data_IF_449266168639
#
_entry.id   IF_449266168639
#
_cell.length_a   1.000
_cell.length_b   1.000
_cell.length_c   1.000
_cell.angle_alpha   90.00
_cell.angle_beta   90.00
_cell.angle_gamma   90.00
#
_symmetry.space_group_name_H-M   'P 1'
#
loop_
_entity.id
_entity.type
_entity.pdbx_description
1 polymer ?
#
# COMPACT_ATOMS: atom_id res chain seq x y z
N UNK A 1 35.14 24.12 -33.65
CA UNK A 1 34.56 22.44 -33.49
C UNK A 1 35.22 21.69 -32.11
N UNK A 2 35.71 22.30 -31.19
CA UNK A 2 35.51 21.91 -29.77
C UNK A 2 34.88 22.06 -28.89
N UNK A 3 34.29 22.89 -29.34
CA UNK A 3 33.19 23.50 -28.05
C UNK A 3 31.76 22.63 -28.46
N UNK A 4 31.37 22.02 -29.17
CA UNK A 4 30.14 21.28 -30.02
C UNK A 4 30.44 19.78 -29.56
N UNK A 5 31.74 19.41 -29.12
CA UNK A 5 31.86 18.14 -28.72
C UNK A 5 31.74 18.02 -26.98
N UNK A 6 32.27 19.21 -26.62
CA UNK A 6 32.07 19.31 -25.62
C UNK A 6 30.60 19.61 -24.79
N UNK A 7 29.55 20.12 -25.24
CA UNK A 7 28.54 20.17 -25.10
C UNK A 7 27.67 19.08 -25.62
N UNK A 8 28.03 18.32 -26.74
CA UNK A 8 27.24 16.51 -26.63
C UNK A 8 27.90 15.77 -25.65
N UNK A 9 29.27 16.23 -24.70
CA UNK A 9 29.67 14.73 -23.88
C UNK A 9 28.99 15.29 -22.63
N UNK A 10 28.73 16.72 -22.29
CA UNK A 10 28.06 17.45 -21.17
C UNK A 10 26.49 16.66 -21.25
N UNK A 11 25.74 16.78 -22.82
CA UNK A 11 24.62 16.39 -22.49
C UNK A 11 24.10 14.57 -22.46
N UNK A 12 25.12 14.34 -22.88
CA UNK A 12 24.92 12.52 -22.37
C UNK A 12 25.30 11.94 -20.83
N UNK A 13 26.15 12.69 -20.42
CA UNK A 13 26.24 12.79 -18.90
C UNK A 13 25.12 12.93 -18.01
N UNK A 14 24.48 13.90 -18.49
CA UNK A 14 23.28 14.21 -17.77
C UNK A 14 21.87 13.25 -18.19
N UNK A 15 21.73 13.21 -19.66
CA UNK A 15 21.19 12.09 -19.67
C UNK A 15 21.53 10.36 -18.98
N UNK A 16 23.14 10.10 -19.12
CA UNK A 16 22.87 9.19 -18.38
C UNK A 16 23.03 9.35 -16.98
N UNK A 17 22.79 9.91 -16.39
CA UNK A 17 22.82 10.58 -15.09
C UNK A 17 21.60 10.54 -14.39
N UNK A 18 20.46 11.04 -15.28
CA UNK A 18 18.77 10.88 -15.61
C UNK A 18 18.20 9.56 -15.34
N UNK A 19 18.88 8.48 -16.33
CA UNK A 19 18.68 7.11 -16.54
C UNK A 19 19.10 6.49 -15.39
N UNK A 20 19.87 6.35 -14.60
CA UNK A 20 20.52 5.87 -13.46
C UNK A 20 19.46 6.24 -12.36
N UNK A 21 19.32 7.59 -12.21
CA UNK A 21 18.16 8.16 -10.84
C UNK A 21 16.86 7.23 -11.23
N UNK A 22 16.28 7.45 -12.60
CA UNK A 22 14.79 6.72 -12.99
C UNK A 22 15.23 5.23 -12.59
N UNK A 23 15.94 4.76 -13.04
CA UNK A 23 16.44 3.06 -12.76
C UNK A 23 15.97 3.01 -11.26
N UNK A 24 16.81 3.36 -10.54
CA UNK A 24 17.26 3.66 -8.88
C UNK A 24 15.67 3.92 -8.43
N UNK A 25 14.92 4.75 -9.09
CA UNK A 25 13.86 5.10 -8.30
C UNK A 25 12.66 3.58 -8.40
N UNK A 26 12.66 3.19 -9.95
CA UNK A 26 11.80 2.47 -10.37
C UNK A 26 12.26 1.40 -9.70
N UNK A 27 13.34 0.59 -8.88
CA UNK A 27 13.91 -0.32 -8.73
C UNK A 27 13.16 -0.49 -6.92
N UNK A 28 13.34 0.80 -6.66
CA UNK A 28 12.72 1.09 -5.08
C UNK A 28 11.42 1.24 -4.82
N UNK A 29 10.96 1.48 -6.09
CA UNK A 29 9.37 1.76 -6.06
C UNK A 29 8.97 0.00 -6.04
N UNK A 30 9.52 -0.60 -6.94
CA UNK A 30 8.68 -2.21 -7.01
C UNK A 30 9.35 -3.03 -5.91
N UNK A 31 10.77 -2.71 -5.38
CA UNK A 31 10.97 -3.22 -4.14
C UNK A 31 9.78 -3.10 -2.80
N UNK A 32 9.17 -2.01 -3.08
CA UNK A 32 8.35 -1.79 -1.78
C UNK A 32 7.26 -2.56 -1.77
N UNK A 33 6.95 -1.77 -3.23
CA UNK A 33 5.08 -2.96 -3.89
C UNK A 33 5.25 -4.54 -3.31
N UNK A 34 6.54 -5.10 -3.10
CA UNK A 34 6.84 -6.30 -3.39
C UNK A 34 6.65 -6.61 -1.66
N UNK A 35 7.24 -5.35 -0.89
CA UNK A 35 7.26 -5.86 0.32
C UNK A 35 6.29 -5.55 1.03
N UNK A 36 5.11 -4.68 0.45
CA UNK A 36 3.71 -4.42 0.99
C UNK A 36 2.79 -5.77 0.65
N UNK A 37 2.97 -6.41 -0.03
CA UNK A 37 2.28 -7.46 -0.24
C UNK A 37 2.69 -8.91 0.14
N UNK A 38 4.41 -9.00 0.67
CA UNK A 38 4.54 -9.76 1.16
C UNK A 38 3.95 -9.91 3.01
N UNK A 39 4.22 -8.68 3.26
CA UNK A 39 3.38 -8.38 4.33
C UNK A 39 1.90 -8.83 4.30
N UNK A 40 1.31 -8.71 4.02
CA UNK A 40 -0.20 -9.05 3.60
C UNK A 40 -0.50 -10.24 3.47
N UNK A 41 0.58 -11.17 2.53
CA UNK A 41 -0.04 -12.69 2.84
C UNK A 41 1.00 -13.51 4.58
N UNK A 42 2.20 -12.54 5.06
CA UNK A 42 2.32 -13.13 6.04
C UNK A 42 1.42 -12.85 7.05
N UNK A 43 0.54 -11.79 7.04
CA UNK A 43 -0.29 -11.51 8.00
C UNK A 43 -1.99 -12.65 7.88
N UNK A 44 -2.05 -12.93 6.14
CA UNK A 44 -3.17 -14.37 6.33
C UNK A 44 -2.67 -15.18 6.45
N UNK A 45 -1.49 -15.73 6.89
CA UNK A 45 -0.77 -16.69 7.40
C UNK A 45 -0.45 -16.62 9.06
N UNK A 46 -0.75 -15.64 9.52
CA UNK A 46 -0.37 -15.54 10.89
C UNK A 46 -2.13 -15.77 11.29
N UNK A 47 -3.45 -15.53 10.95
CA UNK A 47 -4.85 -15.68 10.99
C UNK A 47 -5.27 -17.11 10.62
N UNK A 48 -4.60 -17.64 9.66
CA UNK A 48 -4.72 -18.86 9.44
C UNK A 48 -4.09 -19.88 10.67
N UNK A 49 -3.26 -19.52 11.35
CA UNK A 49 -2.08 -20.17 12.21
C UNK A 49 -3.09 -19.58 13.91
N UNK A 50 -4.35 -18.96 14.02
CA UNK A 50 -4.37 -18.33 15.02
C UNK A 50 -4.21 -17.25 15.83
N UNK A 51 -2.92 -17.04 14.90
CA UNK A 51 -2.50 -15.61 16.15
C UNK A 51 -3.76 -14.35 15.55
N UNK A 52 -3.93 -13.85 17.12
CA UNK A 52 -4.61 -12.59 17.30
C UNK A 52 -4.16 -11.49 16.88
N UNK A 53 -4.07 -10.82 15.34
CA UNK A 53 -4.00 -9.83 15.12
C UNK A 53 -4.41 -8.38 15.85
N UNK A 54 -5.79 -8.60 16.60
CA UNK A 54 -6.25 -7.68 16.81
C UNK A 54 -5.47 -7.10 18.22
N UNK A 55 -4.71 -7.55 18.80
CA UNK A 55 -3.50 -7.62 19.89
C UNK A 55 -2.30 -7.13 19.22
N UNK A 56 -2.19 -7.52 18.08
CA UNK A 56 -0.65 -6.52 16.87
C UNK A 56 -0.95 -5.30 16.88
N UNK A 57 -2.10 -4.90 16.55
CA UNK A 57 -2.73 -3.31 16.10
C UNK A 57 -4.49 -3.58 16.21
N UNK A 58 -4.61 -2.92 17.63
CA UNK A 58 -5.94 -2.75 18.16
C UNK A 58 -6.70 -1.76 17.34
N UNK A 59 -6.39 -1.04 16.14
CA UNK A 59 -7.05 -0.17 14.92
C UNK A 59 -7.67 -1.47 13.99
N UNK A 60 -7.04 -2.63 14.12
CA UNK A 60 -8.01 -3.82 13.21
C UNK A 60 -8.84 -3.69 14.13
N UNK A 61 -9.99 -3.86 12.83
CA UNK A 61 -11.78 -4.33 13.53
C UNK A 61 -12.06 -5.39 12.65
N UNK A 62 -11.51 -6.59 11.39
CA UNK A 62 -11.89 -7.32 10.88
C UNK A 62 -11.13 -7.48 9.58
N UNK A 63 -11.09 -8.90 9.09
CA UNK A 63 -10.60 -9.58 7.93
C UNK A 63 -11.55 -9.12 6.75
N UNK A 64 -11.65 -8.93 5.71
CA UNK A 64 -12.89 -8.64 4.65
C UNK A 64 -11.97 -9.97 3.70
N UNK A 65 -12.78 -10.68 3.36
CA UNK A 65 -12.51 -11.22 1.93
C UNK A 65 -13.70 -11.36 1.16
N UNK A 66 -13.14 -11.38 -0.33
CA UNK A 66 -14.06 -10.99 -1.10
C UNK A 66 -14.01 -12.65 -1.78
N UNK A 67 -15.27 -13.47 -2.25
CA UNK A 67 -15.40 -14.59 -2.71
C UNK A 67 -14.91 -14.35 -4.17
N UNK A 68 -14.34 -15.43 -4.59
CA UNK A 68 -13.75 -15.05 -6.36
C UNK A 68 -12.85 -14.02 -6.58
N UNK A 69 -12.33 -13.26 -5.71
CA UNK A 69 -11.27 -12.25 -6.10
C UNK A 69 -9.77 -12.47 -4.82
N UNK A 70 -9.21 -11.68 -5.28
CA UNK A 70 -7.72 -11.70 -4.55
C UNK A 70 -7.73 -10.95 -3.63
N UNK A 71 -9.13 -10.15 -3.08
CA UNK A 71 -9.43 -9.00 -2.05
C UNK A 71 -9.08 -10.32 -0.39
N UNK A 72 -8.56 -9.76 0.21
CA UNK A 72 -8.33 -10.56 1.69
C UNK A 72 -7.21 -9.66 2.56
N UNK A 73 -7.99 -8.67 3.27
CA UNK A 73 -6.99 -7.89 3.63
C UNK A 73 -7.86 -7.39 5.44
N UNK A 74 -6.94 -6.95 6.14
CA UNK A 74 -7.06 -6.46 7.18
C UNK A 74 -7.82 -4.86 6.88
N UNK A 75 -9.00 -4.89 7.75
CA UNK A 75 -9.96 -3.42 7.55
C UNK A 75 -9.24 -3.24 9.30
N UNK A 76 -8.74 -1.36 8.64
CA UNK A 76 -8.49 -0.69 10.25
C UNK A 76 -9.68 0.32 10.73
N UNK A 77 -9.74 0.72 11.78
CA UNK A 77 -10.37 2.03 11.69
C UNK A 77 -9.91 2.92 12.73
N UNK A 78 -9.85 3.91 12.73
CA UNK A 78 -9.15 4.94 13.32
C UNK A 78 -10.15 6.60 13.49
N UNK A 79 -11.27 6.31 13.55
CA UNK A 79 -12.35 7.47 13.85
C UNK A 79 -11.59 8.85 14.26
N UNK A 80 -10.59 8.87 15.04
CA UNK A 80 -10.35 9.97 15.64
C UNK A 80 -9.52 11.05 14.10
N UNK A 81 -8.73 10.14 13.47
CA UNK A 81 -7.72 10.49 12.31
C UNK A 81 -8.41 9.24 10.95
N UNK A 82 -9.50 9.87 10.64
CA UNK A 82 -10.31 9.03 9.75
C UNK A 82 -9.24 8.66 8.40
N UNK A 83 -7.95 9.19 7.81
CA UNK A 83 -7.25 9.00 6.77
C UNK A 83 -6.00 8.51 7.25
N UNK A 84 -5.83 8.15 8.34
CA UNK A 84 -4.38 7.66 8.86
C UNK A 84 -4.04 6.11 8.11
N UNK A 85 -4.39 5.24 7.77
CA UNK A 85 -4.62 4.26 6.76
C UNK A 85 -4.25 4.38 5.45
N UNK A 86 -4.40 5.41 5.17
CA UNK A 86 -4.43 5.67 3.71
C UNK A 86 -3.42 5.74 3.01
N UNK A 87 -2.07 5.78 3.62
CA UNK A 87 -1.04 6.05 3.17
C UNK A 87 0.20 4.81 4.32
N UNK A 88 -0.63 3.88 5.39
CA UNK A 88 0.20 3.54 6.18
C UNK A 88 -0.54 1.74 5.95
N UNK A 89 1.00 1.16 6.00
CA UNK A 89 0.77 -0.47 6.75
C UNK A 89 -0.14 -0.93 7.85
N UNK A 90 0.16 -2.49 8.48
CA UNK A 90 -0.81 -2.89 9.79
C UNK A 90 0.14 -2.07 10.98
N UNK A 91 1.80 -2.32 10.48
CA UNK A 91 2.43 -1.85 11.51
C UNK A 91 2.41 -0.18 11.13
N UNK A 92 1.68 0.56 10.75
CA UNK A 92 1.76 2.31 10.86
C UNK A 92 2.98 2.75 10.02
N UNK A 93 3.69 1.87 9.37
CA UNK A 93 5.02 2.22 8.63
C UNK A 93 4.29 3.29 7.44
N UNK A 94 5.03 3.65 6.48
CA UNK A 94 4.55 4.52 5.33
C UNK A 94 4.29 2.93 4.08
N UNK A 95 2.98 3.53 3.56
CA UNK A 95 2.63 2.32 2.41
C UNK A 95 2.17 3.34 1.50
N UNK A 96 2.86 2.26 0.37
CA UNK A 96 1.99 3.27 -1.25
C UNK A 96 0.67 2.94 -1.09
N UNK A 97 0.22 1.64 -0.70
CA UNK A 97 -0.74 0.79 -1.16
C UNK A 97 -2.12 1.28 0.39
N UNK A 98 -1.42 1.38 1.12
CA UNK A 98 -1.93 1.98 2.66
C UNK A 98 -2.75 0.79 3.25
N UNK A 99 -3.26 0.57 4.31
CA UNK A 99 -4.68 -0.22 3.96
C UNK A 99 -6.10 0.13 3.68
N UNK A 100 -7.09 -1.01 3.61
CA UNK A 100 -8.23 -0.79 3.81
C UNK A 100 -8.54 -0.40 5.30
N UNK A 101 -9.73 0.67 5.17
CA UNK A 101 -10.26 1.31 6.50
C UNK A 101 -11.42 1.68 6.27
N UNK A 102 -12.61 1.76 7.61
CA UNK A 102 -13.74 1.89 7.67
C UNK A 102 -13.77 3.32 7.96
N UNK A 103 -14.96 3.91 7.67
CA UNK A 103 -15.53 5.45 7.27
C UNK A 103 -15.75 5.99 8.59
N UNK A 104 -15.13 6.93 8.97
CA UNK A 104 -15.34 7.20 10.40
C UNK A 104 -16.71 7.89 10.77
N UNK A 105 -17.34 7.72 10.01
CA UNK A 105 -19.36 8.29 10.50
C UNK A 105 -19.77 7.03 10.45
N UNK A 106 -18.89 5.50 10.30
CA UNK A 106 -19.60 4.42 10.45
C UNK A 106 -19.76 4.00 12.21
N UNK A 107 -20.57 3.69 12.64
CA UNK A 107 -20.52 2.94 14.04
C UNK A 107 -20.40 1.93 13.78
N UNK A 108 -19.62 0.84 14.23
CA UNK A 108 -19.98 -0.48 14.03
C UNK A 108 -20.91 -1.01 14.67
N UNK A 109 -21.57 -0.75 15.92
CA UNK A 109 -22.53 -1.57 16.36
C UNK A 109 -23.84 -1.28 15.86
N UNK A 110 -24.11 0.35 14.98
CA UNK A 110 -25.65 0.81 14.99
C UNK A 110 -25.71 1.11 13.42
N UNK A 111 -24.44 1.15 12.94
CA UNK A 111 -24.67 1.12 11.35
C UNK A 111 -25.12 0.42 10.86
N UNK A 112 -26.20 0.53 10.02
CA UNK A 112 -26.88 -0.80 9.07
C UNK A 112 -25.84 -0.96 7.61
N UNK A 113 -24.80 -0.03 7.46
CA UNK A 113 -24.40 0.03 6.50
C UNK A 113 -22.62 0.24 6.91
N UNK A 114 -21.74 -0.28 6.12
CA UNK A 114 -20.38 0.24 6.95
C UNK A 114 -19.94 0.07 5.09
N UNK A 115 -19.10 1.14 5.17
CA UNK A 115 -18.08 1.96 3.98
C UNK A 115 -16.76 1.30 4.62
N UNK A 116 -16.31 0.35 3.77
CA UNK A 116 -14.79 0.57 3.37
C UNK A 116 -14.24 1.43 2.45
N UNK A 117 -12.71 1.93 2.92
CA UNK A 117 -12.26 2.87 1.78
C UNK A 117 -11.18 1.30 1.21
N UNK A 118 -10.48 1.74 0.29
CA UNK A 118 -9.25 1.21 -0.29
C UNK A 118 -8.78 1.78 -1.34
N UNK A 119 -7.35 1.45 -1.95
CA UNK A 119 -6.83 2.22 -3.04
C UNK A 119 -7.04 1.50 -4.09
N UNK A 120 -7.51 2.07 -5.65
CA UNK A 120 -7.39 1.07 -6.95
C UNK A 120 -6.32 1.16 -7.44
N UNK A 121 -5.37 -0.19 -6.74
CA UNK A 121 -4.18 -0.22 -7.73
C UNK A 121 -3.74 -0.90 -8.82
N UNK A 122 -3.14 -0.17 -9.75
CA UNK A 122 -2.66 -0.75 -10.87
C UNK A 122 -1.82 -1.68 -10.89
N UNK A 123 -1.52 -2.01 -10.15
CA UNK A 123 -0.85 -3.36 -10.08
C UNK A 123 -1.66 -4.50 -9.64
N UNK A 124 -3.16 -4.78 -9.56
CA UNK A 124 -4.02 -5.28 -9.40
C UNK A 124 -4.19 -5.78 -7.84
N UNK A 125 -3.78 -5.31 -6.76
CA UNK A 125 -3.79 -5.09 -5.47
C UNK A 125 -5.27 -3.80 -4.78
N UNK A 126 -5.20 -4.25 -3.73
CA UNK A 126 -6.24 -3.51 -3.18
C UNK A 126 -7.85 -3.72 -3.90
N UNK A 127 -8.30 -3.21 -4.08
CA UNK A 127 -9.63 -2.85 -4.57
C UNK A 127 -9.91 -2.41 -6.68
N UNK A 128 -8.53 -2.89 -6.87
CA UNK A 128 -8.62 -2.59 -8.12
C UNK A 128 -9.40 -4.40 -8.99
N UNK A 129 -10.08 -4.89 -8.25
CA UNK A 129 -10.58 -6.07 -8.69
C UNK A 129 -12.22 -6.61 -8.40
N UNK A 130 -12.29 -5.04 -8.46
CA UNK A 130 -13.92 -4.96 -7.62
C UNK A 130 -14.93 -4.83 -9.11
#
# INVERSE_FOLDING_TARGET
MKKGKVIRIIILIILAAALVISGFKLITTLSKLSGEKNQIQKLAEETEQGENLFEKNSDMICWLDIEGTEISYPVMYTPDDPEYYLHRDFDGEYSYSGMPFLDSRCDIDKSSNLIIYGHNMKNSTMFSRL
#
